data_IF_966914404327
#
_entry.id   IF_966914404327
#
_cell.length_a   1.000
_cell.length_b   1.000
_cell.length_c   1.000
_cell.angle_alpha   90.00
_cell.angle_beta   90.00
_cell.angle_gamma   90.00
#
_symmetry.space_group_name_H-M   'P 1'
#
loop_
_entity.id
_entity.type
_entity.pdbx_description
1 polymer ?
#
# COMPACT_ATOMS: atom_id res chain seq x y z
N UNK A 1 5.39 89.88 109.74
CA UNK A 1 7.29 90.40 109.41
C UNK A 1 7.11 89.59 108.25
N UNK A 2 7.08 90.12 107.30
CA UNK A 2 7.28 89.10 105.71
C UNK A 2 8.61 88.59 105.68
N UNK A 3 9.09 87.29 105.96
CA UNK A 3 10.56 86.77 106.30
C UNK A 3 10.99 86.29 104.57
N UNK A 4 10.66 87.21 103.66
CA UNK A 4 11.10 86.95 102.00
C UNK A 4 12.89 87.15 102.31
N UNK A 5 13.03 85.72 101.46
CA UNK A 5 14.59 85.70 101.12
C UNK A 5 14.60 85.66 100.03
N UNK A 6 15.29 87.64 99.75
CA UNK A 6 15.78 88.21 98.52
C UNK A 6 17.27 87.66 97.88
N UNK A 7 17.43 87.55 96.79
CA UNK A 7 18.51 86.72 96.44
C UNK A 7 19.96 87.96 96.89
N UNK A 8 19.87 89.36 97.33
CA UNK A 8 20.62 89.86 98.42
C UNK A 8 21.37 88.81 99.74
N UNK A 9 20.27 88.60 100.59
CA UNK A 9 20.35 87.68 101.63
C UNK A 9 21.13 86.15 101.36
N UNK A 10 21.34 85.68 99.94
CA UNK A 10 22.26 84.05 99.64
C UNK A 10 23.04 84.78 99.25
N UNK A 11 23.96 84.12 99.14
CA UNK A 11 25.48 84.08 99.08
C UNK A 11 25.50 83.11 97.80
N UNK A 12 26.74 83.41 97.29
CA UNK A 12 26.97 82.23 96.12
C UNK A 12 27.62 81.12 96.61
N UNK A 13 26.62 80.24 96.13
CA UNK A 13 26.59 78.72 96.33
C UNK A 13 26.22 78.41 97.89
N UNK A 14 25.59 79.47 98.59
CA UNK A 14 24.85 79.36 100.34
C UNK A 14 23.96 78.26 100.27
N UNK A 15 23.24 78.10 99.01
CA UNK A 15 21.63 76.62 98.98
C UNK A 15 22.46 75.74 97.88
N UNK A 16 22.68 74.93 99.05
CA UNK A 16 23.65 73.47 98.36
C UNK A 16 22.03 72.05 98.77
N UNK A 17 22.70 70.95 98.37
CA UNK A 17 22.04 70.06 98.44
C UNK A 17 21.53 69.47 100.29
N UNK A 18 22.05 69.88 100.95
CA UNK A 18 21.86 70.11 102.00
C UNK A 18 20.84 71.32 103.06
N UNK A 19 20.65 72.29 102.30
CA UNK A 19 19.66 73.30 102.10
C UNK A 19 18.44 72.80 101.51
N UNK A 20 18.03 72.00 100.79
CA UNK A 20 17.42 71.93 99.63
C UNK A 20 16.37 70.31 100.20
N UNK A 21 15.34 69.73 100.91
CA UNK A 21 15.19 68.72 101.36
C UNK A 21 14.08 68.39 100.06
N UNK A 22 14.60 67.00 99.85
CA UNK A 22 14.16 66.14 99.09
C UNK A 22 12.58 66.72 98.57
N UNK A 23 11.84 67.19 97.72
CA UNK A 23 10.78 67.28 96.77
C UNK A 23 10.50 69.23 97.23
N UNK A 24 10.99 69.50 97.92
CA UNK A 24 11.14 70.99 98.52
C UNK A 24 10.57 71.50 97.06
N UNK A 25 11.21 71.31 95.89
CA UNK A 25 11.06 72.09 94.80
C UNK A 25 10.09 71.15 94.38
N UNK A 26 8.66 71.80 94.05
CA UNK A 26 7.67 71.45 93.12
C UNK A 26 7.75 72.10 91.82
N UNK A 27 6.94 71.64 90.81
CA UNK A 27 6.56 72.18 89.54
C UNK A 27 6.83 73.86 89.92
N UNK A 28 5.51 73.84 90.95
CA UNK A 28 5.14 75.36 91.20
C UNK A 28 6.13 76.28 91.62
N UNK A 29 7.38 75.87 91.74
CA UNK A 29 8.24 76.65 92.33
C UNK A 29 9.53 76.91 91.11
N UNK A 30 9.23 76.55 90.03
CA UNK A 30 9.90 76.77 88.69
C UNK A 30 8.97 77.15 87.84
N UNK A 31 9.15 78.67 86.91
CA UNK A 31 9.18 79.20 86.35
C UNK A 31 9.51 78.21 85.00
N UNK A 32 8.17 78.46 83.38
CA UNK A 32 8.22 77.64 82.58
C UNK A 32 9.69 78.47 81.78
N UNK A 33 10.45 77.08 81.23
CA UNK A 33 11.78 77.74 80.56
C UNK A 33 13.51 77.65 81.31
N UNK A 34 12.89 77.98 82.78
CA UNK A 34 14.27 78.27 83.74
C UNK A 34 15.31 77.31 83.74
N UNK A 35 15.17 75.68 83.60
CA UNK A 35 15.95 75.12 83.16
C UNK A 35 16.57 74.75 81.97
N UNK A 36 17.94 75.51 81.65
CA UNK A 36 18.37 75.57 80.63
C UNK A 36 19.22 74.25 80.42
N UNK A 37 19.84 73.80 79.24
CA UNK A 37 20.54 72.37 79.56
C UNK A 37 21.89 72.62 79.60
N UNK A 38 22.39 73.69 80.02
CA UNK A 38 23.91 74.45 81.04
C UNK A 38 23.26 73.54 82.50
N UNK A 39 22.12 73.81 82.72
CA UNK A 39 21.59 73.15 83.99
C UNK A 39 21.72 71.77 84.36
N UNK A 40 21.42 71.05 83.12
CA UNK A 40 21.20 69.57 83.17
C UNK A 40 23.14 68.92 83.36
N UNK A 41 23.10 68.06 84.04
CA UNK A 41 24.60 67.50 84.26
C UNK A 41 24.78 66.26 82.98
N UNK A 42 25.13 65.87 82.05
CA UNK A 42 25.12 64.73 81.43
C UNK A 42 24.50 63.41 81.95
N UNK A 43 23.64 62.55 81.36
CA UNK A 43 22.82 61.66 81.55
C UNK A 43 21.41 62.19 83.31
N UNK A 44 21.69 62.76 82.98
CA UNK A 44 20.31 63.92 84.12
C UNK A 44 19.67 63.05 83.90
N UNK A 45 18.57 63.60 82.81
CA UNK A 45 17.43 62.80 82.10
C UNK A 45 17.46 61.32 81.68
N UNK A 46 17.12 60.35 82.46
CA UNK A 46 17.20 58.63 82.55
C UNK A 46 15.69 59.00 81.96
N UNK A 47 15.58 57.66 81.43
CA UNK A 47 14.26 56.73 80.57
C UNK A 47 12.61 56.90 81.77
N UNK A 48 12.67 56.90 83.64
CA UNK A 48 12.36 57.00 84.40
C UNK A 48 11.95 58.11 84.67
N UNK A 49 12.39 59.45 84.29
CA UNK A 49 12.53 60.82 84.23
C UNK A 49 11.51 61.57 83.32
N UNK A 50 10.55 60.75 82.16
CA UNK A 50 10.30 61.12 81.24
C UNK A 50 8.97 60.44 81.32
N UNK A 51 7.84 61.29 81.34
CA UNK A 51 6.70 60.95 81.23
C UNK A 51 6.37 59.59 80.00
N UNK A 52 5.44 59.24 79.86
CA UNK A 52 4.89 58.75 78.83
C UNK A 52 4.22 59.59 77.70
N UNK A 53 4.68 59.38 76.27
CA UNK A 53 4.85 60.36 75.24
C UNK A 53 5.30 61.45 75.55
N UNK A 54 6.02 61.91 76.26
CA UNK A 54 6.81 63.11 76.24
C UNK A 54 7.53 63.80 75.62
N UNK A 55 8.29 62.30 74.83
CA UNK A 55 8.92 62.52 73.64
C UNK A 55 8.42 62.96 72.22
N UNK A 56 7.98 64.13 71.29
CA UNK A 56 7.40 64.40 70.49
C UNK A 56 8.53 64.18 69.18
N UNK A 57 7.37 63.90 67.71
CA UNK A 57 8.57 63.95 66.58
C UNK A 57 9.07 65.72 66.86
N UNK A 58 8.99 65.99 67.08
CA UNK A 58 10.05 67.49 67.28
C UNK A 58 10.86 67.72 68.33
N UNK A 59 10.90 66.52 69.23
CA UNK A 59 11.66 66.73 70.25
C UNK A 59 13.34 65.71 69.74
N UNK A 60 13.18 64.77 68.88
CA UNK A 60 13.87 64.10 67.73
C UNK A 60 14.48 64.68 66.75
N UNK A 61 15.72 65.04 66.81
CA UNK A 61 16.57 65.71 65.79
C UNK A 61 16.87 64.65 65.06
N UNK A 62 17.02 64.82 63.58
CA UNK A 62 18.05 64.35 62.32
C UNK A 62 19.12 63.38 63.07
N UNK A 63 19.04 62.20 62.96
CA UNK A 63 20.08 61.52 63.43
C UNK A 63 19.95 60.80 64.58
N UNK A 64 19.42 61.61 65.68
CA UNK A 64 19.42 61.54 67.07
C UNK A 64 19.13 60.31 67.46
N UNK A 65 18.11 59.09 66.32
CA UNK A 65 17.44 57.87 66.59
C UNK A 65 18.58 57.22 65.19
N UNK A 66 19.42 56.51 65.89
CA UNK A 66 20.36 55.32 64.91
C UNK A 66 20.10 53.85 65.07
N UNK A 67 20.34 53.22 64.37
CA UNK A 67 20.30 51.70 64.67
C UNK A 67 20.95 51.12 65.86
N UNK A 68 21.56 51.95 66.89
CA UNK A 68 21.91 51.56 68.09
C UNK A 68 20.57 51.82 69.01
N UNK A 69 20.14 52.56 68.36
CA UNK A 69 18.98 53.25 69.28
C UNK A 69 17.58 52.00 69.31
N UNK A 70 17.27 51.24 68.13
CA UNK A 70 16.54 50.74 67.95
C UNK A 70 16.52 49.13 68.06
N UNK A 71 15.88 48.75 68.77
CA UNK A 71 16.31 47.26 69.23
C UNK A 71 15.48 46.43 68.25
N UNK A 72 16.46 45.21 68.01
CA UNK A 72 16.21 44.14 67.09
C UNK A 72 13.91 44.26 67.42
N UNK A 73 13.56 43.16 65.71
CA UNK A 73 12.21 43.30 66.22
C UNK A 73 10.91 44.65 66.69
N UNK A 74 11.95 45.87 66.94
CA UNK A 74 10.96 46.76 67.40
C UNK A 74 10.01 47.54 66.40
N UNK A 75 10.71 47.34 65.17
CA UNK A 75 10.24 47.89 64.01
C UNK A 75 9.41 46.82 63.36
N UNK A 76 8.06 46.55 63.06
CA UNK A 76 7.15 46.01 62.30
C UNK A 76 6.46 47.09 61.15
N UNK A 77 5.97 46.08 60.26
CA UNK A 77 5.66 46.68 58.95
C UNK A 77 4.57 47.73 59.42
N UNK A 78 3.70 47.45 60.58
CA UNK A 78 2.66 48.91 60.54
C UNK A 78 3.43 50.04 61.04
N UNK A 79 4.22 49.95 61.35
CA UNK A 79 5.26 51.34 61.74
C UNK A 79 6.07 52.10 60.60
N UNK A 80 5.49 51.10 59.13
CA UNK A 80 6.06 52.03 57.73
C UNK A 80 4.53 52.33 57.46
N UNK A 81 4.24 53.35 56.91
CA UNK A 81 3.11 54.08 55.79
C UNK A 81 3.29 53.27 54.51
N UNK A 82 2.07 53.37 53.67
CA UNK A 82 2.06 52.40 52.75
C UNK A 82 3.21 53.59 51.80
N UNK A 83 3.62 52.55 50.62
CA UNK A 83 4.81 53.02 49.96
C UNK A 83 6.19 53.60 50.19
N UNK A 84 5.96 53.35 51.74
CA UNK A 84 7.15 54.29 52.31
C UNK A 84 8.42 53.57 52.53
N UNK A 85 8.74 52.55 51.49
CA UNK A 85 10.15 51.75 51.24
C UNK A 85 10.57 51.88 49.66
N UNK A 86 11.39 52.28 49.42
CA UNK A 86 11.91 52.34 48.53
C UNK A 86 12.57 50.82 47.61
N UNK A 87 12.20 50.61 46.53
CA UNK A 87 12.91 49.88 46.20
C UNK A 87 15.05 49.65 46.13
N UNK A 88 15.12 50.55 45.95
CA UNK A 88 16.71 50.90 46.50
C UNK A 88 17.20 51.03 48.21
N UNK A 89 16.05 51.05 48.77
CA UNK A 89 16.49 50.72 49.97
C UNK A 89 16.32 49.53 50.40
N UNK A 90 16.19 48.33 49.14
CA UNK A 90 16.18 46.94 49.88
C UNK A 90 17.68 46.34 49.45
N UNK A 91 18.23 45.75 49.99
CA UNK A 91 19.43 44.82 49.49
C UNK A 91 19.11 44.17 48.77
N UNK A 92 20.30 43.41 47.56
CA UNK A 92 20.19 42.49 46.96
C UNK A 92 19.87 40.80 47.69
N UNK A 93 18.64 40.14 47.48
CA UNK A 93 18.18 38.84 48.31
C UNK A 93 17.37 39.13 49.50
N UNK A 94 17.43 40.97 50.08
CA UNK A 94 16.89 40.96 51.24
C UNK A 94 15.22 40.22 51.59
N UNK A 95 14.74 39.75 50.57
CA UNK A 95 13.66 39.46 50.16
C UNK A 95 13.74 38.37 49.95
N UNK A 96 12.98 37.10 50.92
CA UNK A 96 12.74 35.77 50.45
C UNK A 96 11.70 35.57 49.94
N UNK A 97 11.00 34.24 49.28
CA UNK A 97 10.19 33.67 48.77
C UNK A 97 9.14 33.94 49.48
N UNK A 98 9.48 33.55 51.02
CA UNK A 98 8.81 33.12 52.03
C UNK A 98 8.35 34.34 52.55
N UNK A 99 8.38 35.50 52.03
CA UNK A 99 7.87 36.95 52.52
C UNK A 99 6.91 37.36 51.63
N UNK A 100 6.54 36.23 50.52
CA UNK A 100 5.72 36.86 49.52
C UNK A 100 4.82 36.26 49.66
N UNK A 101 3.30 36.47 49.41
CA UNK A 101 1.84 35.91 49.63
C UNK A 101 1.77 35.62 48.09
N UNK A 102 1.40 34.46 48.62
CA UNK A 102 0.67 33.57 47.21
C UNK A 102 -0.06 34.66 46.10
N UNK A 103 0.07 34.89 45.05
CA UNK A 103 -0.36 35.90 43.90
C UNK A 103 -0.09 37.14 44.18
N UNK A 104 0.95 37.65 45.01
CA UNK A 104 1.45 39.31 45.33
C UNK A 104 1.94 39.53 44.08
N UNK A 105 3.17 38.34 43.49
CA UNK A 105 3.74 38.66 41.97
C UNK A 105 2.67 39.02 41.14
N UNK A 106 2.33 39.67 40.08
CA UNK A 106 1.84 39.97 38.93
C UNK A 106 2.53 40.26 37.95
N UNK A 107 1.94 39.85 36.45
CA UNK A 107 2.85 39.99 35.33
C UNK A 107 3.59 41.36 35.30
N UNK A 108 2.68 42.12 35.53
CA UNK A 108 3.11 43.92 35.77
C UNK A 108 4.57 44.12 36.84
N UNK A 109 4.20 43.50 37.58
CA UNK A 109 5.47 43.74 38.35
C UNK A 109 6.64 43.17 37.90
N UNK A 110 6.70 42.68 36.81
CA UNK A 110 7.79 41.96 35.91
C UNK A 110 8.57 42.32 35.00
N UNK A 111 9.26 43.19 34.74
CA UNK A 111 9.66 43.94 33.36
C UNK A 111 9.66 42.69 32.47
N UNK A 112 9.71 42.98 31.17
CA UNK A 112 9.61 42.17 29.94
C UNK A 112 11.85 41.54 29.86
N UNK A 113 11.25 40.23 29.54
CA UNK A 113 12.65 39.33 29.53
C UNK A 113 13.31 39.29 30.93
N UNK A 114 13.09 40.07 31.86
CA UNK A 114 13.33 39.58 33.50
C UNK A 114 13.61 37.88 33.62
N UNK A 115 12.57 37.33 33.40
CA UNK A 115 12.92 35.88 33.59
C UNK A 115 13.37 35.50 32.49
N UNK A 116 14.38 34.16 32.61
CA UNK A 116 14.86 33.43 31.94
C UNK A 116 15.17 32.10 32.42
N UNK A 117 16.53 31.57 31.89
CA UNK A 117 16.17 30.16 32.24
C UNK A 117 16.44 29.42 33.68
N UNK A 118 17.26 30.62 33.97
CA UNK A 118 17.83 30.24 35.29
C UNK A 118 16.82 30.20 36.84
N UNK A 119 15.79 31.16 35.97
CA UNK A 119 14.99 31.70 37.03
C UNK A 119 13.87 30.52 36.39
N UNK A 120 13.53 29.74 35.78
CA UNK A 120 12.94 28.17 35.73
C UNK A 120 13.25 27.03 36.61
N UNK A 121 12.87 26.38 37.24
CA UNK A 121 13.08 25.28 38.03
C UNK A 121 12.95 24.37 37.07
N UNK A 122 13.80 23.09 36.98
CA UNK A 122 13.39 22.10 35.99
C UNK A 122 12.27 21.34 35.61
N UNK A 123 11.36 20.98 34.63
CA UNK A 123 9.86 20.95 34.80
C UNK A 123 8.50 22.28 34.88
N UNK A 124 9.31 22.99 35.46
CA UNK A 124 8.57 24.27 36.01
C UNK A 124 7.63 25.03 35.26
N UNK A 125 7.96 24.49 34.12
CA UNK A 125 6.45 24.64 32.77
C UNK A 125 5.76 23.65 32.57
N UNK A 126 4.89 23.72 33.13
CA UNK A 126 3.95 21.98 33.03
C UNK A 126 3.32 22.05 31.71
N UNK A 127 2.76 21.75 30.49
CA UNK A 127 1.88 21.43 29.77
C UNK A 127 0.64 22.54 30.04
N UNK A 128 0.22 22.15 31.06
CA UNK A 128 -1.15 22.98 31.72
C UNK A 128 -1.01 24.70 31.87
N UNK A 129 0.31 24.72 32.07
CA UNK A 129 0.87 26.57 31.50
C UNK A 129 0.92 26.85 30.17
N UNK A 130 1.51 25.56 28.77
CA UNK A 130 1.40 26.33 27.95
C UNK A 130 -0.02 26.60 27.04
N UNK A 131 -0.61 27.47 26.07
CA UNK A 131 -1.81 27.64 25.98
C UNK A 131 -1.62 26.80 24.75
N UNK A 132 -2.59 26.55 24.11
CA UNK A 132 -2.62 26.33 22.87
C UNK A 132 -2.05 26.90 21.82
N UNK A 133 -1.11 26.58 20.99
CA UNK A 133 -0.78 27.60 20.10
C UNK A 133 0.63 28.48 20.53
N UNK A 134 0.84 28.28 21.75
CA UNK A 134 1.60 29.19 22.37
C UNK A 134 3.24 28.80 21.77
N UNK A 135 3.50 27.43 21.66
CA UNK A 135 4.72 26.95 20.64
C UNK A 135 4.32 26.47 19.39
N UNK A 136 5.22 27.46 18.31
CA UNK A 136 4.98 27.56 17.01
C UNK A 136 6.19 26.72 16.27
N UNK A 137 6.67 27.07 15.14
CA UNK A 137 7.76 26.41 14.81
C UNK A 137 9.29 27.15 14.83
N UNK A 138 8.85 28.59 15.35
CA UNK A 138 10.02 29.15 15.63
C UNK A 138 10.56 28.41 16.90
N UNK A 139 9.71 28.50 17.29
CA UNK A 139 10.25 27.80 19.05
C UNK A 139 11.03 26.20 19.33
N UNK A 140 10.76 25.42 18.51
CA UNK A 140 11.12 24.54 17.97
C UNK A 140 12.26 24.46 17.50
N UNK A 141 13.41 23.65 17.91
CA UNK A 141 14.47 23.28 17.00
C UNK A 141 14.74 22.33 16.47
N UNK A 142 15.46 22.21 14.95
CA UNK A 142 15.36 21.15 14.17
C UNK A 142 15.67 20.06 15.08
N UNK A 143 14.58 18.44 14.78
CA UNK A 143 14.95 17.36 15.41
C UNK A 143 14.26 17.92 17.19
N UNK A 144 13.66 18.57 17.41
CA UNK A 144 13.49 18.82 18.73
C UNK A 144 12.20 18.03 18.97
N UNK A 145 11.39 17.16 18.07
CA UNK A 145 10.13 16.49 18.23
C UNK A 145 10.83 14.98 17.23
N UNK A 146 11.23 14.23 18.34
CA UNK A 146 11.88 12.95 18.00
C UNK A 146 10.89 11.83 18.54
N UNK A 147 10.92 10.78 17.68
CA UNK A 147 9.61 9.60 17.86
C UNK A 147 9.27 9.38 19.24
N UNK A 148 10.04 9.20 20.15
CA UNK A 148 9.67 9.29 21.41
C UNK A 148 8.55 10.00 22.18
N UNK A 149 8.87 11.19 21.35
CA UNK A 149 8.15 12.26 21.87
C UNK A 149 6.41 12.25 21.02
N UNK A 150 6.30 11.44 20.50
CA UNK A 150 5.22 11.74 19.36
C UNK A 150 4.74 10.09 20.27
N UNK A 151 3.04 10.02 20.05
CA UNK A 151 2.58 9.43 21.07
C UNK A 151 1.96 8.21 19.72
N UNK A 152 1.88 6.87 19.38
CA UNK A 152 1.02 6.21 18.47
C UNK A 152 0.21 7.12 18.10
N UNK A 153 -0.35 6.70 16.78
CA UNK A 153 -1.02 7.88 15.76
C UNK A 153 -1.62 9.37 16.12
N UNK A 154 -0.50 9.88 17.30
CA UNK A 154 -0.33 11.52 16.99
C UNK A 154 -0.35 12.38 15.91
N UNK A 155 0.39 11.91 14.27
CA UNK A 155 -0.19 12.52 13.79
C UNK A 155 -0.96 11.29 12.84
N UNK A 156 -2.34 12.45 12.43
CA UNK A 156 -3.25 11.93 11.86
C UNK A 156 -2.86 12.56 10.32
N UNK A 157 -3.92 11.86 9.09
CA UNK A 157 -3.75 11.75 7.60
C UNK A 157 -4.26 13.59 7.24
N UNK A 158 -4.68 14.59 8.32
CA UNK A 158 -4.64 15.68 7.85
C UNK A 158 -3.36 16.65 8.32
N UNK A 159 -2.78 16.03 9.40
CA UNK A 159 -1.36 16.76 9.51
C UNK A 159 -0.07 16.46 8.32
N UNK A 160 -0.42 15.55 7.69
CA UNK A 160 0.53 15.37 6.48
C UNK A 160 0.03 16.13 5.00
N UNK A 161 0.95 16.90 4.90
CA UNK A 161 0.44 17.92 3.10
C UNK A 161 0.75 16.92 2.12
N UNK A 162 0.01 17.28 1.27
CA UNK A 162 0.36 16.47 -0.25
C UNK A 162 1.60 16.28 -0.45
N UNK A 163 1.70 15.11 -0.80
CA UNK A 163 3.22 14.76 -1.06
C UNK A 163 4.28 14.94 -0.04
N UNK A 164 3.88 15.48 0.78
CA UNK A 164 4.95 15.37 2.18
C UNK A 164 5.69 14.23 2.65
N UNK A 165 5.16 12.66 1.97
CA UNK A 165 5.66 11.50 2.64
C UNK A 165 6.38 11.16 0.42
N UNK A 166 7.55 11.09 0.64
CA UNK A 166 8.51 10.92 -0.06
C UNK A 166 8.83 9.44 -0.13
N UNK A 167 9.63 9.43 -1.34
CA UNK A 167 10.42 7.74 -1.32
C UNK A 167 11.62 7.88 -0.27
N UNK A 168 12.14 8.78 -0.09
CA UNK A 168 13.45 8.90 0.76
C UNK A 168 12.45 8.90 2.28
N UNK A 169 11.52 9.03 2.32
CA UNK A 169 10.87 9.08 4.12
C UNK A 169 10.27 7.49 4.02
N UNK A 170 10.03 6.86 3.00
CA UNK A 170 9.99 5.16 3.37
C UNK A 170 10.86 4.56 3.38
N UNK A 171 11.17 4.01 4.78
CA UNK A 171 12.35 2.48 4.58
C UNK A 171 11.65 1.46 3.87
N UNK A 172 12.93 0.85 3.76
CA UNK A 172 12.90 -0.25 2.80
C UNK A 172 11.46 -1.72 3.57
N UNK A 173 11.07 -2.18 2.92
CA UNK A 173 9.76 -3.18 3.62
C UNK A 173 8.90 -2.22 4.06
N UNK A 174 8.57 -0.99 4.17
CA UNK A 174 7.64 -0.42 4.84
C UNK A 174 5.88 -0.59 4.64
N UNK A 175 6.39 -0.14 3.08
CA UNK A 175 5.42 -0.70 2.92
C UNK A 175 4.90 -2.22 2.06
N UNK A 176 3.99 -2.82 3.04
CA UNK A 176 3.62 -4.35 2.87
C UNK A 176 2.54 -4.69 1.99
N UNK A 177 2.13 -5.51 1.83
CA UNK A 177 0.68 -5.90 0.55
C UNK A 177 -0.36 -6.04 2.03
N UNK A 178 -0.35 -5.94 2.95
CA UNK A 178 -1.45 -5.47 4.22
C UNK A 178 -1.66 -3.96 4.52
N UNK A 179 -0.38 -3.52 3.84
CA UNK A 179 -0.33 -2.15 3.73
C UNK A 179 -1.45 -1.12 2.76
N UNK A 180 -1.52 -1.99 1.21
CA UNK A 180 -1.57 -1.80 0.63
C UNK A 180 -3.13 -2.30 -0.07
N UNK A 181 -4.06 -1.21 -0.57
CA UNK A 181 -5.40 -1.04 0.07
C UNK A 181 -5.59 -2.03 -1.60
N UNK A 182 -6.99 -2.78 -1.59
CA UNK A 182 -7.29 -3.81 -2.28
C UNK A 182 -7.77 -2.50 -3.98
N UNK A 183 -7.90 -2.80 -4.71
CA UNK A 183 -6.77 -1.96 -5.93
C UNK A 183 -6.39 -0.89 -6.12
N UNK A 184 -5.86 -0.34 -5.07
CA UNK A 184 -5.12 0.77 -4.99
C UNK A 184 -4.11 0.87 -6.09
N UNK A 185 -3.45 -0.39 -6.98
CA UNK A 185 -2.07 -0.02 -7.59
C UNK A 185 -3.32 -0.94 -8.89
N UNK A 186 -3.38 0.78 -9.73
CA UNK A 186 -3.80 -0.10 -11.02
C UNK A 186 -2.39 0.13 -12.23
N UNK A 187 -3.05 -0.57 -13.49
CA UNK A 187 -2.37 -0.14 -14.47
C UNK A 187 -0.87 0.43 -14.76
N UNK A 188 -1.71 2.16 -14.37
CA UNK A 188 -0.83 3.17 -15.16
C UNK A 188 0.41 3.81 -13.58
N UNK A 189 -0.22 2.69 -12.49
CA UNK A 189 1.06 2.96 -11.30
C UNK A 189 2.22 2.12 -11.51
N UNK A 190 2.04 1.06 -12.59
CA UNK A 190 3.39 -0.18 -13.45
C UNK A 190 3.90 0.34 -13.78
N UNK A 191 5.33 0.53 -14.48
CA UNK A 191 6.06 0.96 -14.80
C UNK A 191 6.00 -0.26 -16.46
N UNK A 192 6.48 0.08 -17.07
CA UNK A 192 6.81 -0.64 -18.28
C UNK A 192 7.85 -1.91 -17.76
N UNK A 193 7.83 -3.28 -17.81
CA UNK A 193 8.24 -4.50 -17.94
C UNK A 193 8.31 -4.34 -16.48
N UNK A 194 7.77 -3.91 -15.31
CA UNK A 194 8.16 -4.20 -13.79
C UNK A 194 7.35 -5.86 -13.48
N UNK A 195 6.36 -6.01 -14.30
CA UNK A 195 5.49 -7.51 -13.96
C UNK A 195 6.19 -8.46 -14.83
N UNK A 196 8.17 -9.08 -14.63
CA UNK A 196 8.24 -9.73 -15.05
C UNK A 196 7.61 -11.47 -14.36
N UNK A 197 8.19 -13.02 -14.92
CA UNK A 197 7.39 -13.97 -15.03
C UNK A 197 7.95 -14.52 -13.35
N UNK A 198 8.76 -13.78 -12.69
CA UNK A 198 8.94 -13.84 -11.42
C UNK A 198 7.80 -13.52 -10.05
N UNK A 199 7.30 -12.66 -11.13
CA UNK A 199 5.71 -12.15 -10.14
C UNK A 199 4.71 -12.90 -10.72
N UNK A 200 4.67 -13.74 -11.53
CA UNK A 200 3.47 -14.21 -12.20
C UNK A 200 3.81 -16.11 -11.50
N UNK A 201 3.58 -16.04 -10.36
CA UNK A 201 3.11 -17.22 -9.93
C UNK A 201 1.93 -18.68 -10.63
N UNK A 202 2.54 -19.76 -11.13
CA UNK A 202 1.53 -20.62 -11.21
C UNK A 202 -0.10 -20.44 -11.03
N UNK A 203 -0.59 -20.42 -12.30
CA UNK A 203 -2.76 -20.18 -12.64
C UNK A 203 -2.92 -18.78 -12.29
N UNK A 204 -2.02 -17.70 -11.95
CA UNK A 204 -2.02 -15.93 -11.46
C UNK A 204 -2.90 -15.32 -13.00
N UNK A 205 -2.64 -16.10 -13.70
CA UNK A 205 -3.24 -15.42 -15.16
C UNK A 205 -3.96 -16.58 -15.37
N UNK A 206 -5.59 -16.12 -15.23
CA UNK A 206 -6.85 -17.13 -15.68
C UNK A 206 -7.59 -16.65 -16.30
N UNK A 207 -8.89 -17.82 -17.12
CA UNK A 207 -9.39 -17.37 -18.46
C UNK A 207 -10.10 -15.31 -17.94
N UNK A 208 -10.26 -15.58 -17.04
CA UNK A 208 -11.28 -14.16 -16.42
C UNK A 208 -10.70 -13.28 -16.59
N UNK A 209 -9.08 -13.16 -16.71
CA UNK A 209 -7.73 -12.14 -16.68
C UNK A 209 -7.43 -11.52 -18.14
N UNK A 210 -8.16 -12.83 -18.92
CA UNK A 210 -7.26 -12.60 -20.00
C UNK A 210 -8.48 -11.94 -21.50
N UNK A 211 -8.75 -10.73 -21.24
CA UNK A 211 -9.37 -9.67 -22.23
C UNK A 211 -9.84 -10.63 -23.37
N UNK A 212 -10.67 -10.55 -24.32
CA UNK A 212 -11.08 -10.85 -25.79
C UNK A 212 -10.13 -10.46 -26.79
N UNK A 213 -9.47 -11.35 -27.40
CA UNK A 213 -8.26 -11.30 -28.34
C UNK A 213 -7.38 -10.50 -27.82
N UNK A 214 -7.25 -11.14 -26.74
CA UNK A 214 -6.02 -10.36 -25.85
C UNK A 214 -4.93 -11.51 -26.09
N UNK A 215 -4.98 -12.84 -26.67
CA UNK A 215 -3.81 -14.12 -27.53
C UNK A 215 -4.37 -14.00 -28.15
N UNK A 216 -3.45 -13.19 -29.39
CA UNK A 216 -3.26 -13.87 -30.84
C UNK A 216 -2.01 -14.55 -31.71
N UNK A 217 -2.01 -14.65 -32.63
CA UNK A 217 -0.98 -16.06 -33.50
C UNK A 217 0.22 -15.31 -33.08
N UNK A 218 0.72 -13.90 -32.81
CA UNK A 218 1.87 -13.94 -32.31
C UNK A 218 2.25 -14.18 -31.18
N UNK A 219 1.16 -14.36 -30.17
CA UNK A 219 1.55 -14.76 -28.89
C UNK A 219 2.06 -15.83 -28.73
N UNK A 220 1.38 -16.90 -29.84
CA UNK A 220 1.15 -18.18 -29.39
C UNK A 220 2.26 -18.92 -30.21
N UNK A 221 3.40 -19.42 -29.61
CA UNK A 221 4.45 -20.17 -30.56
C UNK A 221 3.89 -21.34 -31.48
N UNK A 222 4.86 -21.33 -32.33
CA UNK A 222 4.36 -22.63 -33.53
C UNK A 222 4.71 -24.06 -32.72
N UNK A 223 3.43 -24.93 -32.92
CA UNK A 223 3.73 -26.34 -31.73
C UNK A 223 3.41 -26.19 -29.97
N UNK A 224 2.98 -25.02 -29.61
CA UNK A 224 2.75 -24.87 -28.47
C UNK A 224 1.22 -25.46 -27.80
N UNK A 225 0.39 -25.50 -29.21
CA UNK A 225 -0.98 -26.21 -28.55
C UNK A 225 -0.82 -27.63 -29.60
N UNK A 226 -0.79 -28.61 -28.51
CA UNK A 226 -0.74 -29.41 -28.96
C UNK A 226 -2.15 -30.58 -28.61
N UNK A 227 -2.58 -32.16 -28.99
CA UNK A 227 -3.81 -32.50 -29.21
C UNK A 227 -4.12 -32.46 -27.40
N UNK A 228 -3.09 -32.82 -26.74
CA UNK A 228 -3.69 -32.75 -24.94
C UNK A 228 -4.30 -31.27 -24.71
N UNK A 229 -4.11 -30.05 -25.47
CA UNK A 229 -4.45 -28.98 -24.88
C UNK A 229 -5.57 -28.47 -25.75
N UNK A 230 -6.38 -29.37 -27.00
CA UNK A 230 -7.55 -29.44 -27.07
C UNK A 230 -9.21 -30.62 -27.06
N UNK A 231 -9.70 -29.65 -26.31
CA UNK A 231 -10.85 -30.80 -25.91
C UNK A 231 -11.62 -31.67 -27.35
N UNK A 232 -12.32 -32.50 -26.82
CA UNK A 232 -13.11 -32.83 -27.77
C UNK A 232 -14.04 -32.45 -28.74
N UNK A 233 -14.02 -32.28 -30.16
CA UNK A 233 -14.84 -31.53 -30.37
C UNK A 233 -14.87 -29.81 -30.52
N UNK A 234 -13.31 -29.47 -30.19
CA UNK A 234 -13.28 -27.93 -30.14
C UNK A 234 -12.99 -27.57 -31.47
N UNK A 235 -12.39 -28.52 -32.74
CA UNK A 235 -12.13 -28.02 -33.94
C UNK A 235 -13.50 -28.04 -34.69
N UNK A 236 -14.53 -27.62 -35.25
CA UNK A 236 -14.99 -27.69 -36.16
C UNK A 236 -14.99 -27.13 -37.15
N UNK A 237 -16.22 -27.37 -38.77
CA UNK A 237 -16.08 -26.78 -39.61
C UNK A 237 -15.47 -25.17 -39.78
N UNK A 238 -15.82 -24.73 -39.13
CA UNK A 238 -15.46 -23.18 -38.99
C UNK A 238 -14.13 -22.39 -38.29
N UNK A 239 -13.70 -23.70 -37.66
CA UNK A 239 -11.88 -23.83 -37.47
C UNK A 239 -11.09 -23.92 -38.58
N UNK A 240 -11.49 -24.89 -39.58
CA UNK A 240 -11.00 -25.11 -40.81
C UNK A 240 -11.49 -24.33 -42.57
N UNK A 241 -10.46 -24.04 -43.01
CA UNK A 241 -10.44 -23.05 -44.17
C UNK A 241 -10.85 -24.16 -45.24
N UNK A 242 -11.17 -24.16 -46.31
CA UNK A 242 -11.36 -24.90 -47.75
C UNK A 242 -9.34 -25.23 -47.40
N UNK A 243 -9.24 -26.51 -47.89
CA UNK A 243 -8.39 -27.50 -48.28
C UNK A 243 -7.46 -26.92 -47.28
N UNK A 244 -7.79 -27.13 -46.05
CA UNK A 244 -6.91 -27.30 -44.62
C UNK A 244 -6.42 -28.38 -44.71
N UNK A 245 -6.92 -29.12 -44.80
CA UNK A 245 -6.85 -30.92 -44.86
C UNK A 245 -6.69 -31.35 -46.09
N UNK A 246 -4.79 -31.56 -46.02
CA UNK A 246 -4.07 -32.15 -47.08
C UNK A 246 -4.28 -33.55 -47.30
N UNK A 247 -3.83 -33.97 -48.24
CA UNK A 247 -2.98 -35.75 -48.25
C UNK A 247 -2.36 -35.49 -46.88
N UNK A 248 -0.83 -34.89 -46.90
CA UNK A 248 0.15 -34.98 -45.92
C UNK A 248 -0.41 -34.93 -44.36
N UNK A 249 -1.91 -34.42 -44.42
CA UNK A 249 -2.42 -34.36 -43.10
C UNK A 249 -3.11 -35.83 -42.80
N UNK A 250 -3.49 -36.17 -43.61
CA UNK A 250 -4.66 -37.73 -43.70
C UNK A 250 -3.40 -39.09 -43.44
N UNK A 251 -3.21 -39.64 -42.59
CA UNK A 251 -2.77 -40.88 -42.16
C UNK A 251 -3.15 -41.84 -42.97
N UNK A 252 -2.27 -43.00 -43.45
CA UNK A 252 -2.84 -43.79 -44.31
C UNK A 252 -3.60 -44.81 -43.36
N UNK A 253 -4.46 -45.15 -44.45
CA UNK A 253 -6.22 -45.63 -44.17
C UNK A 253 -7.13 -44.81 -42.91
N UNK A 254 -7.19 -43.76 -42.62
CA UNK A 254 -7.62 -43.07 -41.93
C UNK A 254 -9.30 -42.41 -42.50
N UNK A 255 -8.88 -43.06 -43.59
CA UNK A 255 -10.30 -42.47 -44.42
C UNK A 255 -10.87 -43.89 -45.01
N UNK A 256 -12.20 -44.14 -44.07
CA UNK A 256 -12.77 -45.72 -44.27
C UNK A 256 -13.63 -45.28 -45.44
N UNK A 257 -14.12 -46.61 -45.67
CA UNK A 257 -15.57 -45.97 -46.95
C UNK A 257 -16.82 -45.59 -45.70
N UNK A 258 -16.84 -46.15 -44.53
CA UNK A 258 -17.81 -45.55 -43.77
C UNK A 258 -17.81 -44.09 -43.74
N UNK A 259 -16.55 -43.22 -44.09
CA UNK A 259 -16.77 -41.71 -43.74
C UNK A 259 -16.93 -41.10 -45.34
N UNK A 260 -17.02 -41.96 -46.25
CA UNK A 260 -17.93 -41.36 -47.37
C UNK A 260 -19.18 -41.98 -47.56
N UNK A 261 -20.01 -40.72 -48.43
CA UNK A 261 -21.42 -41.07 -48.66
C UNK A 261 -21.64 -42.06 -49.68
N UNK A 262 -22.46 -42.51 -49.96
CA UNK A 262 -22.46 -43.24 -51.58
C UNK A 262 -22.27 -42.35 -52.16
N UNK A 263 -21.56 -42.72 -53.83
CA UNK A 263 -21.61 -41.55 -54.78
C UNK A 263 -20.71 -40.44 -54.59
N UNK A 264 -19.82 -40.58 -53.15
CA UNK A 264 -18.76 -39.18 -52.92
C UNK A 264 -17.54 -39.54 -54.29
N UNK A 265 -17.02 -40.52 -54.23
CA UNK A 265 -16.17 -41.59 -55.63
C UNK A 265 -16.89 -41.38 -56.65
N UNK A 266 -16.62 -40.66 -57.47
CA UNK A 266 -16.89 -40.50 -58.80
C UNK A 266 -15.77 -41.07 -59.64
N UNK A 267 -16.18 -41.40 -61.64
CA UNK A 267 -14.99 -42.09 -61.99
C UNK A 267 -13.91 -41.22 -61.93
N UNK A 268 -13.89 -39.63 -62.07
CA UNK A 268 -12.68 -38.77 -62.29
C UNK A 268 -12.08 -38.61 -61.18
N UNK A 269 -12.84 -39.59 -59.68
CA UNK A 269 -11.29 -38.83 -58.59
C UNK A 269 -10.72 -40.32 -58.80
N UNK A 270 -11.03 -41.37 -59.70
CA UNK A 270 -9.95 -42.61 -59.40
C UNK A 270 -9.03 -42.52 -60.87
N UNK A 271 -7.52 -42.50 -60.38
CA UNK A 271 -6.91 -42.47 -61.87
C UNK A 271 -6.35 -43.98 -62.10
N UNK A 272 -6.13 -43.97 -63.35
CA UNK A 272 -6.23 -44.94 -64.34
C UNK A 272 -5.45 -46.24 -62.93
N UNK A 273 -5.67 -47.58 -63.00
CA UNK A 273 -5.19 -48.66 -62.17
C UNK A 273 -4.93 -48.44 -60.53
N UNK A 274 -5.92 -46.97 -59.92
CA UNK A 274 -6.16 -47.31 -58.58
C UNK A 274 -7.08 -48.38 -58.28
N UNK A 275 -7.69 -49.26 -59.08
CA UNK A 275 -8.71 -50.52 -58.31
C UNK A 275 -8.48 -51.83 -59.05
N UNK A 276 -7.19 -52.18 -58.74
CA UNK A 276 -7.03 -53.72 -58.58
C UNK A 276 -8.04 -54.93 -58.84
N UNK A 277 -7.76 -56.02 -58.95
CA UNK A 277 -8.82 -57.02 -58.92
C UNK A 277 -9.42 -57.36 -57.11
N UNK A 278 -8.15 -56.96 -56.05
CA UNK A 278 -8.56 -57.34 -54.81
C UNK A 278 -9.82 -56.00 -54.27
N UNK A 279 -9.95 -55.15 -54.91
CA UNK A 279 -10.42 -53.81 -54.75
C UNK A 279 -12.03 -54.05 -55.37
N UNK A 280 -12.45 -55.04 -56.05
CA UNK A 280 -13.34 -55.51 -56.72
C UNK A 280 -14.12 -56.85 -56.30
N UNK A 281 -14.74 -56.93 -54.97
CA UNK A 281 -15.52 -57.84 -54.97
C UNK A 281 -15.99 -58.75 -55.60
N UNK A 282 -15.86 -60.49 -55.79
CA UNK A 282 -16.71 -61.21 -56.43
C UNK A 282 -17.60 -60.98 -56.85
N UNK A 283 -18.35 -60.91 -58.23
CA UNK A 283 -19.77 -60.58 -58.36
C UNK A 283 -20.04 -58.88 -58.53
N UNK A 284 -19.46 -57.81 -58.18
CA UNK A 284 -19.18 -56.85 -58.11
C UNK A 284 -19.66 -56.27 -59.61
N UNK A 285 -19.24 -56.52 -60.25
CA UNK A 285 -19.14 -56.00 -61.79
C UNK A 285 -20.28 -57.21 -62.30
N UNK A 286 -21.77 -56.71 -62.61
CA UNK A 286 -22.45 -57.59 -62.95
C UNK A 286 -23.04 -56.89 -64.30
N UNK A 287 -23.77 -57.99 -65.03
CA UNK A 287 -24.38 -57.65 -66.43
C UNK A 287 -24.90 -55.89 -66.86
N UNK A 288 -25.08 -55.42 -65.62
CA UNK A 288 -25.72 -54.03 -65.84
C UNK A 288 -24.82 -53.21 -65.26
N UNK A 289 -23.37 -53.45 -65.18
CA UNK A 289 -22.25 -52.70 -65.01
C UNK A 289 -21.45 -52.34 -65.81
N UNK A 290 -21.41 -53.90 -66.56
CA UNK A 290 -20.29 -53.88 -68.00
C UNK A 290 -21.60 -52.81 -69.53
N UNK A 291 -21.14 -51.96 -69.84
CA UNK A 291 -21.62 -51.47 -71.47
C UNK A 291 -21.11 -52.22 -72.05
N UNK A 292 -22.11 -52.07 -72.72
CA UNK A 292 -22.16 -53.08 -74.40
C UNK A 292 -21.15 -52.82 -74.83
N UNK A 293 -20.22 -53.93 -75.47
CA UNK A 293 -18.92 -53.64 -76.35
C UNK A 293 -17.91 -53.13 -75.44
N UNK A 294 -17.90 -53.08 -74.25
CA UNK A 294 -16.95 -52.32 -73.64
C UNK A 294 -15.54 -53.14 -73.04
N UNK A 295 -15.90 -54.79 -73.24
CA UNK A 295 -14.96 -55.74 -73.46
C UNK A 295 -14.89 -56.09 -74.94
N UNK A 296 -13.31 -55.46 -75.17
CA UNK A 296 -12.82 -55.67 -77.05
C UNK A 296 -12.04 -56.92 -76.94
N UNK A 297 -11.75 -57.68 -78.21
CA UNK A 297 -11.52 -58.41 -78.43
C UNK A 297 -9.41 -58.53 -77.52
N UNK A 298 -8.75 -57.82 -77.95
CA UNK A 298 -7.73 -56.66 -76.95
C UNK A 298 -7.51 -56.81 -75.72
N UNK A 299 -9.04 -56.88 -74.98
CA UNK A 299 -8.86 -56.84 -73.51
C UNK A 299 -9.27 -58.64 -73.01
N UNK A 300 -9.11 -59.14 -74.04
CA UNK A 300 -9.26 -60.97 -73.37
C UNK A 300 -7.76 -61.08 -73.89
N UNK A 301 -6.70 -61.95 -73.20
CA UNK A 301 -5.95 -61.90 -73.48
C UNK A 301 -6.65 -63.89 -73.52
N UNK A 302 -5.46 -64.61 -74.22
CA UNK A 302 -5.12 -66.03 -74.01
C UNK A 302 -5.60 -66.88 -72.80
N UNK A 303 -6.29 -67.82 -72.60
CA UNK A 303 -7.04 -68.26 -71.45
C UNK A 303 -7.87 -67.07 -70.29
N UNK A 304 -7.89 -66.48 -70.69
CA UNK A 304 -9.22 -65.25 -69.71
C UNK A 304 -10.25 -66.37 -69.69
N UNK A 305 -10.65 -66.58 -70.49
CA UNK A 305 -12.11 -67.61 -70.49
C UNK A 305 -11.38 -69.29 -70.79
N UNK A 306 -11.81 -69.50 -69.47
CA UNK A 306 -11.04 -71.19 -68.96
C UNK A 306 -12.90 -72.14 -69.49
N UNK A 307 -12.93 -72.96 -69.47
CA UNK A 307 -13.62 -74.07 -69.44
C UNK A 307 -15.05 -73.93 -68.42
N UNK A 308 -14.17 -73.46 -67.56
CA UNK A 308 -14.93 -72.81 -66.19
C UNK A 308 -15.73 -71.47 -66.17
N UNK A 309 -15.35 -71.07 -67.04
CA UNK A 309 -15.63 -69.65 -67.11
C UNK A 309 -17.34 -69.85 -68.02
N UNK A 310 -17.30 -71.01 -68.47
CA UNK A 310 -18.74 -71.27 -69.61
C UNK A 310 -19.27 -72.53 -69.02
N UNK A 311 -20.10 -72.05 -67.86
CA UNK A 311 -21.23 -72.91 -67.83
C UNK A 311 -21.91 -73.36 -69.11
N UNK A 312 -22.78 -74.24 -68.27
CA UNK A 312 -23.74 -75.09 -69.37
C UNK A 312 -24.95 -74.37 -70.03
N UNK A 313 -25.40 -74.21 -71.28
CA UNK A 313 -25.50 -73.08 -71.94
C UNK A 313 -25.44 -71.42 -72.14
N UNK A 314 -24.02 -71.25 -71.86
CA UNK A 314 -23.87 -69.60 -71.64
C UNK A 314 -23.48 -69.31 -73.04
N UNK A 315 -23.29 -70.27 -74.20
CA UNK A 315 -22.93 -69.65 -75.30
C UNK A 315 -24.18 -70.72 -75.74
N UNK A 316 -24.93 -69.61 -77.03
CA UNK A 316 -26.42 -69.86 -77.58
C UNK A 316 -26.02 -69.76 -79.01
N UNK A 317 -26.78 -70.09 -79.72
CA UNK A 317 -26.77 -69.87 -81.40
C UNK A 317 -26.63 -68.04 -81.85
N UNK A 318 -27.24 -66.88 -80.76
CA UNK A 318 -26.97 -65.85 -81.12
C UNK A 318 -25.49 -65.59 -80.74
N UNK A 319 -24.31 -66.01 -80.13
CA UNK A 319 -23.32 -65.88 -79.15
C UNK A 319 -22.53 -65.96 -80.73
N UNK A 320 -22.88 -67.16 -81.16
CA UNK A 320 -21.84 -67.93 -82.18
C UNK A 320 -22.52 -67.02 -84.09
N UNK A 321 -21.68 -66.48 -84.63
CA UNK A 321 -21.71 -66.20 -86.04
C UNK A 321 -20.86 -66.81 -87.20
N UNK A 322 -21.46 -67.09 -88.11
CA UNK A 322 -20.92 -68.05 -88.88
C UNK A 322 -19.85 -67.77 -89.62
N UNK A 323 -18.48 -68.96 -89.53
CA UNK A 323 -17.63 -68.74 -89.59
C UNK A 323 -16.61 -68.41 -88.11
N UNK A 324 -17.62 -68.09 -87.58
CA UNK A 324 -16.77 -67.85 -85.81
C UNK A 324 -15.54 -68.96 -84.90
N UNK A 325 -16.02 -70.17 -85.17
CA UNK A 325 -15.44 -71.05 -84.96
C UNK A 325 -14.78 -71.81 -86.34
N UNK A 326 -14.02 -72.06 -86.85
CA UNK A 326 -12.89 -72.63 -87.87
C UNK A 326 -12.24 -73.77 -87.15
N UNK A 327 -11.91 -75.21 -88.23
CA UNK A 327 -11.00 -75.99 -87.89
C UNK A 327 -9.99 -75.38 -87.07
N UNK A 328 -8.86 -74.16 -86.75
CA UNK A 328 -7.92 -73.65 -85.88
C UNK A 328 -8.42 -73.11 -84.44
N UNK A 329 -9.53 -73.33 -84.49
CA UNK A 329 -10.52 -72.56 -82.99
C UNK A 329 -10.60 -74.17 -82.19
N UNK A 330 -10.72 -75.59 -83.00
CA UNK A 330 -11.02 -77.12 -82.38
C UNK A 330 -10.02 -77.52 -82.82
N UNK A 331 -9.60 -78.27 -81.38
CA UNK A 331 -8.35 -79.83 -80.99
C UNK A 331 -9.20 -80.85 -81.24
N UNK A 332 -8.58 -81.27 -82.23
CA UNK A 332 -8.34 -82.54 -82.64
C UNK A 332 -9.38 -83.82 -81.94
N UNK A 333 -10.36 -84.02 -82.25
CA UNK A 333 -11.28 -84.54 -81.36
C UNK A 333 -12.22 -84.15 -80.31
N UNK A 334 -11.83 -82.45 -80.42
CA UNK A 334 -12.65 -81.79 -79.25
C UNK A 334 -14.47 -81.81 -79.70
N UNK A 335 -14.78 -82.44 -80.91
CA UNK A 335 -16.03 -82.42 -81.42
C UNK A 335 -16.09 -84.35 -82.27
N UNK A 336 -16.86 -84.94 -81.23
CA UNK A 336 -16.96 -86.14 -81.43
C UNK A 336 -18.79 -85.87 -81.98
N UNK A 337 -19.23 -88.00 -82.25
CA UNK A 337 -20.48 -87.84 -82.14
C UNK A 337 -21.28 -87.67 -81.52
N UNK A 338 -21.21 -87.50 -80.16
CA UNK A 338 -21.82 -87.45 -78.82
C UNK A 338 -22.25 -85.28 -78.75
N UNK A 339 -21.29 -85.12 -80.02
CA UNK A 339 -21.55 -83.44 -79.82
C UNK A 339 -22.33 -82.68 -80.87
N UNK A 340 -22.66 -83.66 -82.37
CA UNK A 340 -23.16 -83.67 -83.49
C UNK A 340 -24.47 -84.39 -83.33
N UNK A 341 -25.63 -82.90 -83.64
CA UNK A 341 -26.61 -83.80 -83.57
C UNK A 341 -27.12 -84.72 -84.93
N UNK A 342 -28.04 -86.23 -84.78
CA UNK A 342 -27.97 -86.44 -86.14
C UNK A 342 -28.48 -85.60 -86.93
N UNK A 343 -27.75 -85.62 -88.03
CA UNK A 343 -28.43 -85.28 -89.80
C UNK A 343 -27.71 -83.56 -89.53
N UNK A 344 -26.76 -83.43 -88.33
CA UNK A 344 -26.29 -81.71 -88.32
C UNK A 344 -25.00 -81.82 -89.62
N UNK A 345 -24.36 -82.88 -89.88
CA UNK A 345 -23.11 -82.84 -90.85
C UNK A 345 -23.81 -83.49 -91.97
N UNK A 346 -23.93 -82.59 -93.17
CA UNK A 346 -24.48 -83.32 -94.50
C UNK A 346 -23.21 -83.26 -95.12
N UNK A 347 -22.96 -84.62 -95.81
CA UNK A 347 -22.26 -85.00 -96.82
C UNK A 347 -21.28 -84.01 -97.18
N UNK A 348 -22.09 -82.67 -98.12
CA UNK A 348 -21.27 -81.56 -98.54
C UNK A 348 -20.75 -80.48 -97.34
N UNK A 349 -20.26 -80.55 -96.00
CA UNK A 349 -19.65 -80.17 -94.94
C UNK A 349 -18.64 -81.19 -94.54
N UNK A 350 -18.38 -82.65 -95.52
CA UNK A 350 -16.98 -82.88 -95.01
C UNK A 350 -16.23 -82.94 -96.50
N UNK A 351 -15.22 -82.39 -96.44
CA UNK A 351 -14.16 -82.29 -97.50
C UNK A 351 -13.74 -83.78 -97.70
N UNK A 352 -14.23 -84.08 -99.06
CA UNK A 352 -13.49 -85.35 -99.57
C UNK A 352 -11.57 -85.54 -99.64
N UNK A 353 -11.23 -86.60 -98.52
CA UNK A 353 -9.84 -86.75 -98.56
C UNK A 353 -9.58 -87.80 -99.86
N UNK A 354 -9.17 -87.06 -100.69
CA UNK A 354 -8.31 -87.79 -101.77
C UNK A 354 -7.01 -88.03 -101.81
N UNK A 355 -6.32 -89.30 -101.48
CA UNK A 355 -5.22 -90.14 -101.12
C UNK A 355 -3.90 -88.88 -100.74
#
# INVERSE_FOLDING_TARGET
MDGSVTHEKLGRNSVNNNNIQPGAVESTHLKEEVIHTSKLAPHAVTSSKLAEKSVKKNHLGEGSVTTEHISRESIKGYHFSENSIDGDRLKDHSVEGTKLSDHSIHAWHVADKQINEKHLADEGVSGRKIKSGAVNTNHLSNEAVEQAKLATEAVATNNLQDRSVTETKLAEGCVTSEKIAGKAIKGFHLEENTVSNHHLINQMITREKLAPNSVDHHHIRDGCIRNNHLDEAIVDTRHMKNQSVTEDKLAPESVEGSHLKKRTIEGEHLLPETVEGDHIKDGAITRDKVAPRSIQSRMLDLEIIRSEHLTENIIQDQHLNTGCIDSRHLRSNSVTDQHLAELSVTGDKLADRYP
#
